data_IF_538173484383
#
_entry.id   IF_538173484383
#
_cell.length_a   1.000
_cell.length_b   1.000
_cell.length_c   1.000
_cell.angle_alpha   90.00
_cell.angle_beta   90.00
_cell.angle_gamma   90.00
#
_symmetry.space_group_name_H-M   'P 1'
#
loop_
_entity.id
_entity.type
_entity.pdbx_description
1 polymer ?
#
# COMPACT_ATOMS: atom_id res chain seq x y z
N UNK A 1 -59.61 14.38 37.04
CA UNK A 1 -59.31 12.78 36.99
C UNK A 1 -59.99 12.76 35.32
N UNK A 2 -59.80 12.82 34.46
CA UNK A 2 -57.92 12.19 34.30
C UNK A 2 -57.15 12.38 32.78
N UNK A 3 -55.98 13.19 32.95
CA UNK A 3 -55.25 13.61 32.19
C UNK A 3 -54.63 12.59 31.35
N UNK A 4 -54.87 12.79 29.61
CA UNK A 4 -54.27 11.98 28.77
C UNK A 4 -52.53 12.85 28.25
N UNK A 5 -51.89 11.77 28.38
CA UNK A 5 -50.65 12.45 28.17
C UNK A 5 -50.50 12.63 26.23
N UNK A 6 -50.20 13.58 25.87
CA UNK A 6 -50.05 13.65 24.30
C UNK A 6 -48.51 13.58 24.40
N UNK A 7 -47.89 12.28 24.48
CA UNK A 7 -46.51 12.21 24.52
C UNK A 7 -46.13 11.55 22.87
N UNK A 8 -45.62 12.92 22.49
CA UNK A 8 -44.21 13.03 21.60
C UNK A 8 -43.57 11.93 20.53
N UNK A 9 -44.25 11.80 19.46
CA UNK A 9 -43.91 11.28 17.76
C UNK A 9 -44.20 12.10 16.95
N UNK A 10 -42.90 13.51 17.45
CA UNK A 10 -42.62 14.34 16.23
C UNK A 10 -40.78 14.54 16.25
N UNK A 11 -40.29 13.40 16.37
CA UNK A 11 -38.72 14.10 16.52
C UNK A 11 -37.75 12.60 16.16
N UNK A 12 -38.01 12.02 15.23
CA UNK A 12 -37.35 10.86 14.61
C UNK A 12 -37.26 10.46 13.22
N UNK A 13 -37.26 11.56 12.47
CA UNK A 13 -37.41 11.03 11.01
C UNK A 13 -36.78 12.39 10.45
N UNK A 14 -35.62 12.89 10.74
CA UNK A 14 -34.55 13.91 10.11
C UNK A 14 -33.21 13.79 10.49
N UNK A 15 -32.53 12.98 10.45
CA UNK A 15 -30.85 12.45 10.94
C UNK A 15 -30.73 11.35 10.07
N UNK A 16 -31.20 10.44 8.80
CA UNK A 16 -29.95 9.41 8.30
C UNK A 16 -30.04 9.64 6.85
N UNK A 17 -30.06 11.02 5.91
CA UNK A 17 -29.73 11.54 5.05
C UNK A 17 -28.38 12.05 5.01
N UNK A 18 -27.22 11.44 5.57
CA UNK A 18 -25.96 11.68 5.50
C UNK A 18 -25.26 11.72 3.97
N UNK A 19 -25.35 12.21 3.51
CA UNK A 19 -24.89 11.63 2.30
C UNK A 19 -23.10 11.38 2.59
N UNK A 20 -23.34 10.00 2.15
CA UNK A 20 -21.98 9.53 2.62
C UNK A 20 -20.88 10.01 1.52
N UNK A 21 -20.66 11.15 1.84
CA UNK A 21 -19.48 11.78 1.46
C UNK A 21 -18.24 10.81 1.87
N UNK A 22 -18.15 9.47 1.24
CA UNK A 22 -16.91 8.80 1.00
C UNK A 22 -15.59 10.42 1.15
N UNK A 23 -14.67 10.35 2.43
CA UNK A 23 -13.71 11.53 2.33
C UNK A 23 -12.51 10.74 1.33
N UNK A 24 -13.24 10.59 -0.45
CA UNK A 24 -11.25 10.67 -1.26
C UNK A 24 -10.74 12.01 -0.90
N UNK A 25 -10.07 12.33 0.17
CA UNK A 25 -9.29 13.34 0.59
C UNK A 25 -8.84 13.52 -0.32
N UNK A 26 -9.37 15.03 -1.43
CA UNK A 26 -8.85 15.38 -2.22
C UNK A 26 -7.24 15.48 -2.76
N UNK A 27 -7.11 14.22 -3.77
CA UNK A 27 -6.11 13.70 -4.15
C UNK A 27 -5.42 14.65 -4.89
N UNK A 28 -3.73 14.90 -4.79
CA UNK A 28 -2.64 15.94 -5.38
C UNK A 28 -2.39 15.51 -6.49
N UNK A 29 -2.23 14.14 -6.82
CA UNK A 29 -1.78 13.48 -8.03
C UNK A 29 -3.01 13.85 -9.15
N UNK A 30 -4.15 13.92 -8.59
CA UNK A 30 -5.19 14.17 -9.62
C UNK A 30 -5.57 15.83 -9.91
N UNK A 31 -5.22 16.68 -8.88
CA UNK A 31 -5.68 18.52 -9.07
C UNK A 31 -4.10 18.92 -9.82
N UNK A 32 -3.47 17.74 -9.72
CA UNK A 32 -1.67 18.75 -10.33
C UNK A 32 -1.34 17.38 -10.99
N UNK A 33 -1.69 16.59 -12.11
CA UNK A 33 -0.87 16.03 -12.94
C UNK A 33 0.32 16.14 -13.36
N UNK A 34 0.95 17.10 -13.87
CA UNK A 34 1.88 17.50 -14.67
C UNK A 34 3.02 17.79 -13.57
N UNK A 35 2.83 18.03 -12.01
CA UNK A 35 3.58 18.51 -11.47
C UNK A 35 3.95 17.05 -10.68
N UNK A 36 3.66 15.45 -10.52
CA UNK A 36 3.21 14.72 -10.10
C UNK A 36 4.05 13.55 -10.97
N UNK A 37 5.54 13.80 -11.56
CA UNK A 37 5.93 12.55 -12.12
C UNK A 37 5.93 11.39 -11.23
N UNK A 38 4.92 11.25 -10.59
CA UNK A 38 5.18 10.34 -9.52
C UNK A 38 5.62 8.97 -9.53
N UNK A 39 5.32 8.14 -11.10
CA UNK A 39 5.84 6.42 -11.55
C UNK A 39 7.50 6.61 -11.41
N UNK A 40 8.15 7.68 -12.01
CA UNK A 40 9.53 8.01 -12.15
C UNK A 40 10.03 8.16 -10.95
N UNK A 41 9.26 9.19 -10.45
CA UNK A 41 10.02 9.61 -8.52
C UNK A 41 10.30 8.78 -8.32
N UNK A 42 8.85 7.82 -8.12
CA UNK A 42 8.69 6.65 -6.74
C UNK A 42 9.83 5.60 -7.49
N UNK A 43 10.20 5.56 -9.06
CA UNK A 43 10.59 4.51 -9.13
C UNK A 43 11.83 5.07 -8.74
N UNK A 44 12.45 6.25 -8.90
CA UNK A 44 14.05 6.72 -8.79
C UNK A 44 14.03 6.91 -7.15
N UNK A 45 12.97 6.80 -6.09
CA UNK A 45 12.87 6.92 -4.50
C UNK A 45 13.29 5.90 -4.37
N UNK A 46 12.77 4.09 -5.25
CA UNK A 46 12.66 2.58 -4.45
C UNK A 46 14.13 1.86 -5.43
N UNK A 47 14.61 2.26 -6.54
CA UNK A 47 15.58 1.77 -7.11
C UNK A 47 16.42 1.79 -7.00
N UNK A 48 17.23 2.69 -5.88
CA UNK A 48 18.79 2.95 -5.31
C UNK A 48 18.45 1.78 -3.87
N UNK A 49 17.64 1.35 -3.41
CA UNK A 49 17.10 0.63 -2.20
C UNK A 49 16.95 -0.85 -2.56
N UNK A 50 17.20 -0.88 -4.50
CA UNK A 50 17.18 -2.70 -4.71
C UNK A 50 18.60 -3.37 -5.32
N UNK A 51 18.61 -4.01 -5.23
CA UNK A 51 17.68 -5.19 -4.65
C UNK A 51 18.26 -5.75 -3.31
N UNK A 52 16.64 -5.58 -2.66
CA UNK A 52 16.01 -5.60 -1.14
C UNK A 52 16.57 -6.95 -0.81
N UNK A 53 17.16 -7.47 0.53
CA UNK A 53 17.46 -8.76 0.96
C UNK A 53 17.16 -8.96 2.25
N UNK A 54 15.98 -9.86 2.49
CA UNK A 54 15.37 -9.85 3.48
C UNK A 54 15.10 -11.51 3.81
N UNK A 55 15.60 -12.00 5.04
CA UNK A 55 16.00 -13.33 5.64
C UNK A 55 14.60 -13.77 5.94
N UNK A 56 13.97 -14.67 5.72
CA UNK A 56 12.68 -15.47 6.52
C UNK A 56 13.08 -16.31 7.40
N UNK A 57 14.28 -17.39 7.21
CA UNK A 57 14.52 -18.72 8.01
C UNK A 57 15.89 -18.62 7.50
N UNK A 58 16.64 -19.71 8.31
CA UNK A 58 17.80 -20.47 8.21
C UNK A 58 18.24 -20.43 6.60
N UNK A 59 17.09 -21.13 5.93
CA UNK A 59 17.35 -21.89 4.37
C UNK A 59 16.62 -20.90 3.27
N UNK A 60 16.21 -19.75 3.60
CA UNK A 60 15.19 -18.70 2.91
C UNK A 60 15.41 -17.58 2.78
N UNK A 61 16.03 -16.78 1.54
CA UNK A 61 15.93 -15.35 1.68
C UNK A 61 14.93 -14.67 1.00
N UNK A 62 14.18 -14.40 0.78
CA UNK A 62 13.80 -12.94 -0.16
C UNK A 62 14.43 -12.10 -0.53
N UNK A 63 14.60 -12.29 -1.53
CA UNK A 63 15.25 -11.23 -2.77
C UNK A 63 14.29 -10.49 -4.01
N UNK A 64 14.18 -9.13 -3.46
CA UNK A 64 13.33 -8.39 -4.24
C UNK A 64 14.09 -7.66 -5.37
N UNK A 65 14.03 -8.11 -6.91
CA UNK A 65 15.19 -7.10 -7.69
C UNK A 65 14.67 -6.41 -8.47
N UNK A 66 13.56 -5.98 -9.13
CA UNK A 66 13.13 -5.25 -9.50
C UNK A 66 11.73 -4.55 -8.77
N UNK A 67 11.35 -3.47 -9.47
CA UNK A 67 10.41 -2.88 -9.34
C UNK A 67 9.60 -2.04 -10.43
N UNK A 68 8.27 -2.67 -10.42
CA UNK A 68 7.23 -1.44 -11.53
C UNK A 68 6.07 -0.56 -10.58
N UNK A 69 6.27 0.08 -10.57
CA UNK A 69 5.29 1.59 -10.07
C UNK A 69 4.21 1.51 -11.10
N UNK A 70 2.88 1.33 -10.58
CA UNK A 70 1.48 1.85 -11.42
C UNK A 70 0.73 2.32 -10.77
N UNK A 71 0.13 3.74 -11.56
CA UNK A 71 -0.71 4.83 -10.63
C UNK A 71 -1.88 4.41 -10.94
N UNK A 72 -2.83 4.65 -10.53
CA UNK A 72 -4.62 4.63 -10.71
C UNK A 72 -5.47 5.64 -9.68
N UNK A 73 -5.42 7.19 -10.21
CA UNK A 73 -6.11 7.84 -10.02
C UNK A 73 -5.16 8.36 -8.67
N UNK A 74 -5.53 7.84 -7.38
CA UNK A 74 -4.63 8.04 -6.11
C UNK A 74 -3.96 7.29 -5.38
N UNK A 75 -4.33 5.80 -6.49
CA UNK A 75 -3.50 4.31 -5.92
C UNK A 75 -2.58 4.36 -6.48
N UNK A 76 -1.80 4.21 -5.69
CA UNK A 76 -0.49 3.48 -6.17
C UNK A 76 -0.09 2.20 -5.57
N UNK A 77 0.63 1.70 -6.59
CA UNK A 77 0.39 -0.28 -6.78
C UNK A 77 1.96 0.19 -7.27
N UNK A 78 3.00 -0.45 -6.16
CA UNK A 78 4.21 -1.16 -6.61
C UNK A 78 4.71 -2.55 -6.21
N UNK A 79 4.45 -3.16 -7.77
CA UNK A 79 5.05 -4.72 -7.89
C UNK A 79 6.54 -4.97 -7.90
N UNK A 80 6.91 -5.58 -6.91
CA UNK A 80 8.36 -5.95 -6.53
C UNK A 80 8.29 -7.43 -7.72
N UNK A 81 9.14 -7.46 -8.13
CA UNK A 81 9.57 -8.62 -9.08
C UNK A 81 10.90 -9.53 -8.09
N UNK A 82 11.19 -11.02 -7.88
CA UNK A 82 12.45 -10.99 -7.72
C UNK A 82 12.13 -12.77 -7.40
N UNK A 83 13.01 -13.15 -6.25
CA UNK A 83 12.92 -14.74 -5.81
C UNK A 83 13.07 -14.85 -4.51
N UNK A 84 12.63 -16.66 -4.03
CA UNK A 84 13.18 -16.65 -3.05
C UNK A 84 14.21 -17.76 -2.97
N UNK A 85 15.23 -17.08 -2.50
CA UNK A 85 16.62 -17.78 -2.50
C UNK A 85 16.38 -18.91 -1.57
N UNK A 86 16.78 -20.36 -1.85
CA UNK A 86 16.91 -21.68 -1.14
C UNK A 86 18.50 -21.82 -1.03
N UNK A 87 19.03 -22.66 -0.17
CA UNK A 87 19.97 -23.27 0.09
C UNK A 87 19.96 -24.64 -0.68
N UNK A 88 19.12 -25.37 -1.03
CA UNK A 88 19.37 -26.53 -1.78
C UNK A 88 18.29 -26.80 -2.72
N UNK A 89 17.14 -26.03 -3.27
CA UNK A 89 16.34 -26.15 -4.15
C UNK A 89 16.40 -25.03 -5.41
N UNK A 90 15.84 -25.01 -6.44
CA UNK A 90 15.80 -24.29 -7.33
C UNK A 90 14.94 -23.28 -6.76
N UNK A 91 15.13 -21.99 -7.13
CA UNK A 91 15.26 -20.27 -6.26
C UNK A 91 13.55 -20.16 -7.14
N UNK A 92 12.49 -20.12 -6.38
CA UNK A 92 11.24 -20.04 -7.35
C UNK A 92 11.32 -18.17 -7.73
N UNK A 93 10.63 -17.81 -8.62
CA UNK A 93 10.20 -16.19 -8.85
C UNK A 93 8.71 -15.85 -7.82
N UNK A 94 9.52 -14.79 -7.22
CA UNK A 94 8.55 -14.02 -6.10
C UNK A 94 7.75 -12.51 -6.65
N UNK A 95 6.63 -12.63 -6.69
CA UNK A 95 6.00 -11.26 -6.71
C UNK A 95 5.54 -10.85 -5.81
N UNK A 96 5.63 -9.29 -5.21
CA UNK A 96 4.81 -8.85 -3.91
C UNK A 96 4.43 -7.70 -4.58
N UNK A 97 3.25 -7.38 -4.22
CA UNK A 97 2.13 -5.99 -4.56
C UNK A 97 2.38 -5.55 -3.42
N UNK A 98 2.59 -3.86 -3.19
CA UNK A 98 2.21 -3.20 -2.14
C UNK A 98 1.42 -2.61 -2.83
N UNK A 99 0.19 -1.72 -2.03
CA UNK A 99 -0.33 -0.61 -2.62
C UNK A 99 -0.52 0.30 -1.51
N UNK A 100 -0.66 1.57 -1.50
CA UNK A 100 -1.31 2.79 -0.58
C UNK A 100 -2.14 3.85 -1.58
N UNK A 101 -2.71 4.32 -1.01
CA UNK A 101 -3.46 5.42 -1.26
C UNK A 101 -3.28 6.81 -1.30
N UNK A 102 -2.66 7.68 -2.25
CA UNK A 102 -1.73 9.26 -1.85
C UNK A 102 -2.78 10.15 -1.06
N UNK A 103 -2.47 10.91 -0.57
CA UNK A 103 -3.65 11.85 0.49
C UNK A 103 -3.67 13.38 -0.18
N UNK A 104 -4.30 14.43 0.46
CA UNK A 104 -3.86 15.43 0.46
C UNK A 104 -2.48 15.47 1.39
N UNK A 105 -1.71 16.49 0.51
CA UNK A 105 -0.16 16.95 1.04
C UNK A 105 0.50 15.79 1.53
N UNK A 106 0.02 14.67 1.10
CA UNK A 106 1.17 13.37 1.40
C UNK A 106 2.33 13.38 0.55
N UNK A 107 3.38 13.54 0.81
CA UNK A 107 4.54 13.25 0.11
C UNK A 107 5.38 12.23 0.26
N UNK A 108 4.89 11.63 1.82
CA UNK A 108 5.26 10.43 2.40
C UNK A 108 4.86 8.97 1.62
N UNK A 109 4.32 9.16 0.72
CA UNK A 109 3.52 8.09 0.00
C UNK A 109 3.73 6.70 0.50
N UNK A 110 5.26 6.25 0.50
CA UNK A 110 5.80 5.03 0.36
C UNK A 110 5.70 4.18 1.81
N UNK A 111 5.69 4.73 2.89
CA UNK A 111 5.50 5.02 4.06
C UNK A 111 4.31 3.92 4.68
N UNK A 112 3.38 4.46 4.14
CA UNK A 112 1.89 3.74 3.95
C UNK A 112 1.52 2.61 3.23
N UNK A 113 2.66 1.75 2.59
CA UNK A 113 2.55 0.91 1.48
C UNK A 113 2.70 -0.41 2.73
N UNK A 114 1.43 -1.59 2.04
CA UNK A 114 0.61 -2.20 2.68
C UNK A 114 1.43 -3.19 1.52
N UNK A 115 1.02 -4.65 1.97
CA UNK A 115 1.30 -5.79 1.02
C UNK A 115 -0.23 -6.14 0.75
N UNK A 116 -0.34 -5.89 -0.54
CA UNK A 116 -1.73 -6.45 -1.09
C UNK A 116 -1.76 -8.33 -1.32
N UNK A 117 -0.74 -8.15 -2.39
CA UNK A 117 -0.72 -9.62 -3.03
C UNK A 117 0.56 -10.29 -2.59
N UNK A 118 0.88 -11.38 -2.70
CA UNK A 118 1.90 -12.13 -2.92
C UNK A 118 1.62 -13.06 -3.48
N UNK A 119 2.78 -13.44 -4.19
CA UNK A 119 2.57 -14.88 -5.27
C UNK A 119 4.25 -15.32 -5.17
N UNK A 120 4.21 -16.49 -4.96
CA UNK A 120 5.34 -17.23 -5.39
C UNK A 120 5.74 -18.55 -5.94
N UNK A 121 6.08 -18.21 -7.42
CA UNK A 121 5.95 -19.75 -8.19
C UNK A 121 6.31 -20.96 -7.78
N UNK A 122 5.70 -22.11 -7.56
CA UNK A 122 5.49 -23.29 -7.48
C UNK A 122 5.45 -23.79 -5.97
N UNK A 123 5.32 -23.26 -5.25
CA UNK A 123 5.29 -23.44 -3.65
C UNK A 123 4.01 -22.93 -3.14
N UNK A 124 3.35 -23.69 -1.88
CA UNK A 124 2.28 -24.03 -1.06
C UNK A 124 1.74 -22.51 -0.19
N UNK A 125 0.72 -21.85 -0.85
CA UNK A 125 0.07 -20.87 -0.25
C UNK A 125 0.18 -20.27 0.88
N UNK A 126 0.49 -21.02 1.98
CA UNK A 126 0.92 -20.91 3.50
C UNK A 126 2.59 -20.13 3.66
N UNK A 127 3.34 -20.13 2.13
CA UNK A 127 4.74 -19.66 1.92
C UNK A 127 4.17 -18.06 1.77
N UNK A 128 3.42 -17.86 1.58
CA UNK A 128 2.69 -16.30 0.63
C UNK A 128 2.72 -15.73 1.98
N UNK A 129 2.42 -16.26 2.96
CA UNK A 129 1.76 -15.87 4.34
C UNK A 129 3.14 -15.11 5.30
N UNK A 130 4.16 -16.07 5.03
CA UNK A 130 5.80 -15.84 5.69
C UNK A 130 6.30 -14.57 4.75
N UNK A 131 6.00 -14.51 3.51
CA UNK A 131 6.79 -13.66 2.48
C UNK A 131 5.98 -12.11 2.93
N UNK A 132 4.66 -12.50 2.95
CA UNK A 132 3.95 -10.95 3.47
C UNK A 132 4.78 -10.50 4.56
N UNK A 133 4.42 -11.32 5.57
CA UNK A 133 5.09 -10.65 6.33
C UNK A 133 6.29 -9.83 6.34
N UNK A 134 7.75 -10.66 5.46
CA UNK A 134 8.43 -10.21 5.46
C UNK A 134 8.66 -8.94 4.80
N UNK A 135 7.96 -8.87 3.72
CA UNK A 135 7.36 -7.69 2.89
C UNK A 135 6.91 -6.19 3.66
N UNK A 136 6.56 -6.75 4.43
CA UNK A 136 5.98 -5.68 5.16
C UNK A 136 6.99 -4.77 6.22
N UNK A 137 7.64 -5.96 6.43
CA UNK A 137 9.24 -5.41 7.43
C UNK A 137 10.14 -4.65 6.71
N UNK A 138 9.76 -4.75 5.32
CA UNK A 138 11.00 -4.26 4.40
C UNK A 138 10.37 -2.55 4.23
N UNK A 139 8.91 -2.48 4.38
CA UNK A 139 8.83 -1.30 4.28
C UNK A 139 8.54 -0.46 5.10
N UNK A 140 8.77 -0.87 6.30
CA UNK A 140 9.32 -0.36 7.67
C UNK A 140 10.52 -0.05 8.22
N UNK A 141 11.55 -0.93 7.11
CA UNK A 141 13.01 -0.95 7.58
C UNK A 141 13.71 0.36 6.23
N UNK A 142 12.65 0.10 5.24
CA UNK A 142 13.17 1.12 4.36
C UNK A 142 12.76 2.34 3.42
N UNK A 143 11.63 2.47 3.88
CA UNK A 143 10.75 3.55 3.32
C UNK A 143 10.33 4.12 4.41
N UNK A 144 10.29 3.81 5.47
CA UNK A 144 10.24 5.33 6.70
C UNK A 144 10.91 6.23 6.15
N UNK A 145 10.26 7.61 6.39
CA UNK A 145 11.03 8.88 6.10
C UNK A 145 10.94 8.86 4.51
N UNK A 146 10.88 8.03 3.91
CA UNK A 146 11.49 8.51 2.09
C UNK A 146 9.99 9.59 1.89
N UNK A 147 10.06 10.72 1.75
CA UNK A 147 9.14 11.26 0.86
C UNK A 147 9.45 12.18 -0.26
N UNK A 148 8.29 12.50 -1.42
CA UNK A 148 8.85 13.02 -1.96
C UNK A 148 9.11 14.75 -2.14
N UNK A 149 10.36 14.86 -3.04
CA UNK A 149 10.74 16.40 -3.05
C UNK A 149 9.80 17.26 -4.02
N UNK A 150 9.25 17.79 -3.47
CA UNK A 150 8.58 18.91 -4.24
C UNK A 150 9.49 19.71 -4.92
N UNK A 151 9.46 19.35 -6.52
CA UNK A 151 10.92 20.88 -6.97
C UNK A 151 10.25 22.14 -6.73
N UNK A 152 11.27 22.77 -6.31
CA UNK A 152 10.99 24.23 -6.86
C UNK A 152 11.38 24.80 -8.11
#
# INVERSE_FOLDING_TARGET
>A
MKTHPVFTIVALMFVLFWPSHSFAADCLAERFPDRFHTEQQIRDLVQPVLPVYKRINKRKTLVLETVSVSRDGCDLSLTFHGKLKRKIRKDPSATVVMKTTMGVDDLCVLEDLRVSHVNISSTPGWVDNWVRDKANDIVKEQFTGKCLSIGS
#
